data_IF_026784388044
#
_entry.id   IF_026784388044
#
_cell.length_a   1.000
_cell.length_b   1.000
_cell.length_c   1.000
_cell.angle_alpha   90.00
_cell.angle_beta   90.00
_cell.angle_gamma   90.00
#
_symmetry.space_group_name_H-M   'P 1'
#
loop_
_entity.id
_entity.type
_entity.pdbx_description
1 polymer ?
#
# COMPACT_ATOMS: atom_id res chain seq x y z
N UNK A 1 -22.60 25.23 15.05
CA UNK A 1 -21.68 26.14 14.39
C UNK A 1 -21.04 25.52 13.01
N UNK A 2 -21.04 25.36 12.08
CA UNK A 2 -20.24 24.97 11.00
C UNK A 2 -18.92 25.79 10.54
N UNK A 3 -17.89 25.14 11.08
CA UNK A 3 -16.78 25.65 10.71
C UNK A 3 -16.46 26.23 8.92
N UNK A 4 -15.90 27.41 9.34
CA UNK A 4 -15.78 27.78 7.69
C UNK A 4 -14.23 27.09 7.40
N UNK A 5 -14.65 27.20 5.58
CA UNK A 5 -13.50 26.11 4.84
C UNK A 5 -11.83 27.14 5.03
N UNK A 6 -12.13 27.79 5.64
CA UNK A 6 -10.67 29.02 5.51
C UNK A 6 -10.26 28.80 7.32
N UNK A 7 -10.71 28.30 8.00
CA UNK A 7 -10.31 27.74 9.44
C UNK A 7 -9.07 27.09 8.95
N UNK A 8 -7.82 26.93 9.94
CA UNK A 8 -6.41 26.84 9.59
C UNK A 8 -6.33 25.36 9.70
N UNK A 9 -7.41 24.52 10.11
CA UNK A 9 -6.98 23.26 10.78
C UNK A 9 -7.92 22.86 9.30
N UNK A 10 -8.87 22.91 8.23
CA UNK A 10 -9.36 22.49 7.56
C UNK A 10 -8.62 21.93 6.46
N UNK A 11 -8.23 20.29 6.00
CA UNK A 11 -7.57 19.94 4.93
C UNK A 11 -8.56 19.88 3.69
N UNK A 12 -7.81 20.55 2.27
CA UNK A 12 -8.54 20.22 0.62
C UNK A 12 -8.53 18.95 0.79
N UNK A 13 -9.62 19.04 0.83
CA UNK A 13 -9.93 16.81 -0.43
C UNK A 13 -9.65 16.82 -1.90
N UNK A 14 -9.12 15.77 -2.10
CA UNK A 14 -8.39 15.56 -3.41
C UNK A 14 -9.66 14.60 -4.55
N UNK A 15 -10.17 14.73 -5.30
CA UNK A 15 -10.82 13.26 -5.80
C UNK A 15 -10.78 13.14 -7.20
N UNK A 16 -9.79 11.32 -6.86
CA UNK A 16 -8.64 11.38 -8.57
C UNK A 16 -8.98 10.44 -9.45
N UNK A 17 -9.04 9.82 -10.67
CA UNK A 17 -8.96 9.34 -11.31
C UNK A 17 -9.27 7.62 -10.84
N UNK A 18 -8.75 7.35 -9.90
CA UNK A 18 -9.07 6.18 -9.06
C UNK A 18 -10.39 6.05 -8.26
N UNK A 19 -11.36 6.79 -8.51
CA UNK A 19 -12.31 7.38 -7.47
C UNK A 19 -11.97 7.63 -6.01
N UNK A 20 -10.68 8.17 -5.41
CA UNK A 20 -10.49 7.95 -4.41
C UNK A 20 -10.59 9.87 -3.80
N UNK A 21 -11.33 9.77 -2.20
CA UNK A 21 -11.46 10.61 -1.62
C UNK A 21 -10.54 11.13 -0.64
N UNK A 22 -9.06 11.88 -1.18
CA UNK A 22 -7.81 12.11 -0.34
C UNK A 22 -7.55 13.09 0.51
N UNK A 23 -6.87 12.57 1.28
CA UNK A 23 -6.20 14.38 2.06
C UNK A 23 -4.38 13.93 2.37
N UNK A 24 -3.77 15.27 1.97
CA UNK A 24 -2.70 15.06 2.25
C UNK A 24 -2.41 15.85 3.61
N UNK A 25 -1.43 14.70 4.54
CA UNK A 25 -1.45 14.74 5.99
C UNK A 25 0.48 14.30 6.01
N UNK A 26 0.84 15.48 6.47
CA UNK A 26 2.35 15.15 6.68
C UNK A 26 2.86 14.44 5.86
N UNK A 27 2.78 15.20 4.09
CA UNK A 27 3.12 14.38 3.20
C UNK A 27 2.64 13.20 2.87
N UNK A 28 1.83 12.40 3.16
CA UNK A 28 0.87 10.95 3.53
C UNK A 28 -0.47 11.38 2.97
N UNK A 29 -0.66 10.46 2.11
CA UNK A 29 -2.15 10.41 1.44
C UNK A 29 -2.56 9.19 1.94
N UNK A 30 -3.80 9.76 2.60
CA UNK A 30 -4.85 9.11 2.96
C UNK A 30 -6.00 9.06 2.70
N UNK A 31 -7.07 8.17 2.41
CA UNK A 31 -8.06 8.14 1.28
C UNK A 31 -9.04 7.60 2.75
N UNK A 32 -10.73 8.23 2.29
CA UNK A 32 -11.67 8.22 2.94
C UNK A 32 -11.80 6.60 2.97
N UNK A 33 -11.95 5.40 3.26
CA UNK A 33 -11.78 4.15 3.85
C UNK A 33 -13.36 3.44 4.08
N UNK A 34 -13.86 3.03 3.43
CA UNK A 34 -15.37 2.30 3.85
C UNK A 34 -14.88 0.92 4.57
N UNK A 35 -15.70 1.03 6.06
CA UNK A 35 -15.35 -0.15 7.17
C UNK A 35 -15.57 -1.44 6.68
N UNK A 36 -14.88 -2.57 6.44
CA UNK A 36 -15.06 -3.53 6.10
C UNK A 36 -16.30 -4.66 6.86
N UNK A 37 -16.37 -4.30 7.59
CA UNK A 37 -17.25 -4.55 8.84
C UNK A 37 -18.73 -4.68 8.35
N UNK A 38 -19.11 -3.55 8.11
CA UNK A 38 -20.64 -3.01 7.38
C UNK A 38 -20.52 -3.51 5.73
N UNK A 39 -19.82 -3.77 5.21
CA UNK A 39 -19.83 -4.22 3.31
C UNK A 39 -19.89 -5.73 3.64
N UNK A 40 -18.84 -6.58 4.61
CA UNK A 40 -19.41 -7.80 4.83
C UNK A 40 -20.50 -8.00 5.51
N UNK A 41 -21.05 -7.14 5.95
CA UNK A 41 -22.48 -7.51 6.85
C UNK A 41 -22.19 -7.61 7.93
N UNK A 42 -21.15 -7.43 8.81
CA UNK A 42 -20.88 -7.94 10.28
C UNK A 42 -21.32 -6.80 11.40
N UNK A 43 -21.88 -5.72 10.81
CA UNK A 43 -22.35 -5.07 11.60
C UNK A 43 -23.08 -3.91 10.40
N UNK A 44 -24.22 -3.60 11.33
CA UNK A 44 -25.15 -2.14 10.57
C UNK A 44 -25.02 -0.91 9.75
N UNK A 45 -23.72 -0.23 10.88
CA UNK A 45 -23.50 1.04 10.31
C UNK A 45 -21.64 0.42 11.20
N UNK A 46 -20.99 1.78 10.58
CA UNK A 46 -19.34 2.14 11.39
C UNK A 46 -18.89 3.21 10.44
N UNK A 47 -18.20 4.27 11.20
CA UNK A 47 -17.33 4.74 10.54
C UNK A 47 -16.57 4.89 9.78
N UNK A 48 -16.66 6.19 8.66
CA UNK A 48 -15.16 5.42 7.91
C UNK A 48 -14.07 6.15 8.32
N UNK A 49 -12.73 5.36 7.81
CA UNK A 49 -11.71 5.76 8.31
C UNK A 49 -10.28 5.95 7.29
N UNK A 50 -9.47 7.17 7.66
CA UNK A 50 -8.41 7.63 6.95
C UNK A 50 -7.60 6.45 6.79
N UNK A 51 -7.15 6.00 6.00
CA UNK A 51 -5.92 4.92 5.42
C UNK A 51 -5.39 5.22 4.29
N UNK A 52 -3.96 4.57 4.28
CA UNK A 52 -3.07 5.20 3.16
C UNK A 52 -3.91 4.62 1.97
N UNK A 53 -3.82 5.77 1.46
CA UNK A 53 -4.27 5.75 0.00
C UNK A 53 -3.81 4.29 -0.97
N UNK A 54 -4.14 3.42 -1.91
CA UNK A 54 -4.04 2.14 -2.20
C UNK A 54 -4.66 2.39 -4.04
N UNK A 55 -4.22 2.09 -4.89
CA UNK A 55 -5.05 2.14 -6.10
C UNK A 55 -6.06 0.50 -6.37
N UNK A 56 -5.61 -0.34 -5.42
CA UNK A 56 -6.16 -1.93 -5.77
C UNK A 56 -6.96 -1.94 -4.42
N UNK A 57 -7.57 -1.07 -3.55
CA UNK A 57 -8.09 -1.28 -2.33
C UNK A 57 -9.72 -0.87 -2.58
N UNK A 58 -11.08 -1.64 -3.03
CA UNK A 58 -11.87 -1.18 -3.60
C UNK A 58 -12.99 -0.23 -2.43
N UNK A 59 -12.46 -0.70 -1.20
CA UNK A 59 -13.05 0.04 -0.23
C UNK A 59 -12.81 1.72 -0.18
N UNK A 60 -11.63 2.07 -0.84
CA UNK A 60 -11.00 3.18 -0.79
C UNK A 60 -11.96 4.30 -2.18
N UNK A 61 -12.62 3.19 -2.87
CA UNK A 61 -13.70 4.13 -4.19
C UNK A 61 -14.89 4.36 -3.98
N UNK A 62 -15.34 6.00 -4.19
CA UNK A 62 -16.23 6.30 -4.17
C UNK A 62 -16.95 7.19 -5.55
N UNK A 63 -18.34 6.80 -5.65
CA UNK A 63 -18.90 7.16 -7.07
C UNK A 63 -19.08 8.64 -6.13
N UNK A 64 -19.36 9.88 -7.37
CA UNK A 64 -20.15 10.82 -7.04
C UNK A 64 -21.59 10.69 -8.00
N UNK A 65 -22.60 10.75 -7.37
CA UNK A 65 -23.46 10.71 -8.00
C UNK A 65 -25.05 11.57 -7.19
N UNK A 66 -25.79 12.84 -7.41
CA UNK A 66 -27.02 13.68 -6.82
C UNK A 66 -26.13 14.32 -5.91
N UNK A 67 -24.95 14.96 -6.08
CA UNK A 67 -23.96 15.57 -5.02
C UNK A 67 -23.95 14.91 -4.05
N UNK A 68 -23.56 13.66 -4.09
CA UNK A 68 -23.56 12.88 -2.91
C UNK A 68 -22.51 11.83 -3.30
N UNK A 69 -21.64 11.19 -2.26
CA UNK A 69 -20.38 10.43 -1.76
C UNK A 69 -20.90 8.46 -2.12
N UNK A 70 -20.73 8.13 -2.36
CA UNK A 70 -21.68 6.27 -2.72
C UNK A 70 -20.39 5.79 -2.99
N UNK A 71 -20.37 4.23 -2.22
CA UNK A 71 -19.56 3.35 -2.16
C UNK A 71 -19.83 2.78 -3.58
N UNK A 72 -18.26 2.09 -3.98
CA UNK A 72 -18.59 2.08 -5.63
C UNK A 72 -19.36 0.79 -6.10
N UNK A 73 -20.04 0.11 -5.20
CA UNK A 73 -21.22 -0.54 -5.61
C UNK A 73 -22.59 0.00 -5.23
N UNK A 74 -22.26 1.15 -5.29
CA UNK A 74 -23.63 2.16 -4.89
C UNK A 74 -24.49 1.94 -3.75
N UNK A 75 -24.37 0.82 -2.62
CA UNK A 75 -25.08 0.30 -1.72
C UNK A 75 -25.22 1.39 -0.66
N UNK A 76 -24.36 1.87 -0.46
CA UNK A 76 -24.11 2.83 1.10
C UNK A 76 -24.11 4.24 0.48
N UNK A 77 -24.26 5.23 0.91
CA UNK A 77 -24.18 6.55 0.83
C UNK A 77 -23.37 6.73 2.21
N UNK A 78 -22.55 7.96 1.65
CA UNK A 78 -21.88 8.67 2.93
C UNK A 78 -22.35 9.73 3.53
N UNK A 79 -22.43 9.28 4.81
CA UNK A 79 -23.27 9.95 5.73
C UNK A 79 -22.22 10.59 7.01
N UNK A 80 -22.71 11.85 7.71
CA UNK A 80 -21.99 12.95 8.09
C UNK A 80 -22.83 13.24 9.62
N UNK A 81 -22.20 12.81 10.47
CA UNK A 81 -23.12 13.78 12.02
C UNK A 81 -21.85 14.65 12.65
N UNK A 82 -21.89 15.77 13.11
CA UNK A 82 -20.72 16.59 13.63
C UNK A 82 -19.27 16.41 12.74
N UNK A 83 -18.43 15.66 13.61
CA UNK A 83 -16.83 15.66 13.56
C UNK A 83 -16.91 14.34 12.74
N UNK A 84 -17.60 13.46 12.34
CA UNK A 84 -17.37 11.72 12.27
C UNK A 84 -18.40 11.76 11.27
N UNK A 85 -17.71 11.10 9.60
CA UNK A 85 -18.37 10.37 8.54
C UNK A 85 -18.67 8.78 8.79
N UNK A 86 -19.61 8.43 8.44
CA UNK A 86 -20.62 7.03 8.75
C UNK A 86 -20.79 6.31 7.38
N UNK A 87 -20.81 5.06 7.41
CA UNK A 87 -22.24 4.45 6.31
C UNK A 87 -23.22 3.95 7.26
N UNK A 88 -24.04 3.41 6.69
CA UNK A 88 -25.18 2.46 7.22
C UNK A 88 -25.99 1.53 5.97
N UNK A 89 -26.20 0.19 6.73
CA UNK A 89 -27.32 -0.17 5.73
C UNK A 89 -28.95 0.30 6.53
N UNK A 90 -28.86 1.47 7.01
CA UNK A 90 -30.28 1.35 7.08
C UNK A 90 -30.48 2.81 6.66
N UNK A 91 -31.28 2.32 5.51
CA UNK A 91 -31.31 3.58 4.17
C UNK A 91 -32.52 4.85 5.19
N UNK A 92 -33.14 4.24 6.19
CA UNK A 92 -33.48 5.92 6.94
C UNK A 92 -32.32 6.54 8.34
N UNK A 93 -31.54 5.84 8.72
CA UNK A 93 -30.58 6.79 9.13
C UNK A 93 -30.46 7.90 8.63
N UNK A 94 -30.23 9.14 9.83
CA UNK A 94 -30.13 10.16 9.18
C UNK A 94 -28.85 10.86 8.37
N UNK A 95 -28.94 11.99 8.47
CA UNK A 95 -27.39 12.52 8.09
C UNK A 95 -26.55 12.73 6.97
N UNK A 96 -27.24 12.45 5.74
CA UNK A 96 -26.90 12.11 4.64
C UNK A 96 -25.86 13.21 4.54
N UNK A 97 -24.53 12.83 3.92
CA UNK A 97 -23.27 13.66 3.45
C UNK A 97 -24.19 14.39 1.67
N UNK A 98 -24.37 15.47 1.27
CA UNK A 98 -24.44 15.98 0.63
C UNK A 98 -23.07 17.16 0.40
N UNK A 99 -22.71 17.11 -0.96
CA UNK A 99 -21.98 18.11 -1.21
C UNK A 99 -22.98 19.33 -2.09
N UNK A 100 -22.32 20.54 -1.24
CA UNK A 100 -22.85 21.97 -1.65
C UNK A 100 -23.12 22.19 -3.29
N UNK A 101 -23.98 22.84 -4.22
CA UNK A 101 -23.83 22.89 -5.28
C UNK A 101 -22.84 23.77 -5.95
N UNK A 102 -21.83 24.95 -5.31
CA UNK A 102 -21.01 25.20 -5.26
C UNK A 102 -19.56 24.32 -5.62
N UNK A 103 -19.77 23.05 -5.35
CA UNK A 103 -18.44 22.18 -5.52
C UNK A 103 -18.25 21.49 -7.12
N UNK A 104 -19.38 21.61 -7.49
CA UNK A 104 -19.61 20.86 -9.43
C UNK A 104 -18.67 21.34 -10.29
N UNK A 105 -17.12 22.49 -9.95
CA UNK A 105 -16.06 22.29 -10.23
C UNK A 105 -15.46 21.58 -9.60
N UNK A 106 -15.01 21.25 -8.66
CA UNK A 106 -14.23 20.03 -7.89
C UNK A 106 -14.59 18.54 -8.13
N UNK A 107 -16.28 18.50 -8.55
CA UNK A 107 -16.36 17.19 -8.92
C UNK A 107 -16.19 16.66 -9.96
N UNK A 108 -15.94 17.77 -11.17
CA UNK A 108 -16.14 17.55 -12.85
C UNK A 108 -14.07 18.21 -12.51
N UNK A 109 -13.59 17.64 -11.89
CA UNK A 109 -11.82 18.02 -11.73
C UNK A 109 -11.39 16.67 -11.29
N UNK A 110 -11.83 15.50 -12.32
CA UNK A 110 -10.75 14.37 -11.75
C UNK A 110 -9.14 14.48 -11.90
N UNK A 111 -8.63 15.00 -10.49
CA UNK A 111 -7.68 15.10 -10.56
C UNK A 111 -6.52 13.57 -10.65
N UNK A 112 -5.01 14.05 -11.38
CA UNK A 112 -4.00 13.04 -11.10
C UNK A 112 -4.01 12.43 -9.80
N UNK A 113 -3.45 11.17 -9.29
CA UNK A 113 -3.45 10.24 -8.32
C UNK A 113 -2.36 11.41 -7.76
N UNK A 114 -2.29 11.33 -6.02
CA UNK A 114 -1.35 11.68 -5.36
C UNK A 114 -0.54 10.92 -5.15
N UNK A 115 -1.03 9.30 -4.97
CA UNK A 115 0.49 8.28 -5.01
C UNK A 115 -0.53 7.29 -5.88
N UNK A 116 0.40 6.25 -5.59
CA UNK A 116 -0.30 4.91 -6.32
C UNK A 116 0.06 3.96 -5.97
N UNK A 117 0.60 4.03 -4.57
CA UNK A 117 0.52 2.67 -3.78
C UNK A 117 -0.63 1.86 -4.07
N UNK A 118 0.47 0.18 -4.04
CA UNK A 118 -0.44 -0.66 -3.43
C UNK A 118 -0.21 -1.86 -2.27
N UNK A 119 -2.04 -2.01 -2.13
CA UNK A 119 -1.45 -2.56 -0.68
C UNK A 119 -1.23 -4.19 -1.27
N UNK A 120 -0.37 -4.65 -0.31
CA UNK A 120 -0.48 -6.13 -0.51
C UNK A 120 0.45 -6.43 1.23
N UNK A 121 0.47 -7.81 0.88
CA UNK A 121 1.34 -8.44 2.14
C UNK A 121 2.96 -9.37 1.09
N UNK A 122 4.01 -9.36 2.22
CA UNK A 122 4.75 -9.90 1.63
C UNK A 122 5.13 -11.25 2.11
N UNK A 123 5.08 -12.34 2.05
CA UNK A 123 5.03 -14.12 2.34
C UNK A 123 6.27 -14.45 2.04
N UNK A 124 6.21 -15.80 3.02
CA UNK A 124 7.49 -16.78 2.37
C UNK A 124 6.95 -17.97 3.46
N UNK A 125 6.98 -19.14 2.72
CA UNK A 125 6.84 -20.62 3.66
C UNK A 125 8.09 -21.53 4.46
N UNK A 126 7.34 -21.71 5.17
CA UNK A 126 8.26 -23.07 5.87
C UNK A 126 7.74 -24.22 6.07
N UNK A 127 7.78 -25.34 5.39
CA UNK A 127 7.03 -26.56 4.94
C UNK A 127 5.67 -26.10 4.65
N UNK A 128 4.66 -26.98 5.14
CA UNK A 128 3.27 -26.00 4.81
C UNK A 128 2.78 -24.63 5.13
N UNK A 129 3.69 -23.99 6.18
CA UNK A 129 3.22 -22.98 7.25
C UNK A 129 3.51 -21.56 6.25
N UNK A 130 3.08 -20.73 6.06
CA UNK A 130 3.14 -19.30 5.48
C UNK A 130 3.19 -18.22 6.42
N UNK A 131 3.78 -17.63 6.30
CA UNK A 131 4.56 -16.39 7.29
C UNK A 131 4.41 -14.95 6.70
N UNK A 132 4.34 -14.21 7.24
CA UNK A 132 4.12 -12.55 6.33
C UNK A 132 5.39 -11.87 7.12
N UNK A 133 6.05 -10.94 6.26
CA UNK A 133 7.08 -10.31 6.66
C UNK A 133 6.85 -9.00 7.67
N UNK A 134 6.74 -8.87 8.91
CA UNK A 134 6.72 -7.57 9.63
C UNK A 134 7.47 -6.55 10.18
N UNK A 135 7.29 -5.78 11.00
CA UNK A 135 8.21 -4.97 11.23
C UNK A 135 8.86 -6.19 12.79
N UNK A 136 10.09 -5.93 13.10
CA UNK A 136 10.57 -6.79 13.83
C UNK A 136 10.64 -8.50 13.72
N UNK A 137 10.56 -9.17 12.74
CA UNK A 137 10.20 -10.38 12.72
C UNK A 137 9.05 -10.54 11.56
N UNK A 138 8.74 -12.29 11.28
CA UNK A 138 7.52 -12.80 10.88
C UNK A 138 6.21 -13.48 11.53
N UNK A 139 4.80 -13.05 11.01
CA UNK A 139 3.66 -13.56 11.80
C UNK A 139 3.06 -14.24 10.70
N UNK A 140 1.92 -15.44 11.12
CA UNK A 140 0.77 -16.03 10.65
C UNK A 140 -0.20 -15.17 10.28
N UNK A 141 -0.29 -14.26 11.02
CA UNK A 141 -1.27 -13.22 10.15
C UNK A 141 -0.87 -12.31 9.00
N UNK A 142 -1.70 -12.14 8.05
CA UNK A 142 -1.10 -11.19 7.21
C UNK A 142 -0.90 -9.87 7.74
N UNK A 143 0.61 -8.99 7.28
CA UNK A 143 0.64 -8.01 7.50
C UNK A 143 0.34 -7.14 6.54
N UNK A 144 -0.90 -5.74 6.17
CA UNK A 144 -0.44 -5.27 5.29
C UNK A 144 1.09 -4.53 5.24
N UNK A 145 1.47 -4.41 3.92
CA UNK A 145 2.68 -3.65 3.18
C UNK A 145 1.67 -2.84 2.35
N UNK A 146 1.79 -1.59 2.43
CA UNK A 146 2.15 -0.61 1.37
C UNK A 146 3.02 -0.18 0.61
N UNK A 147 3.27 -1.14 -0.79
CA UNK A 147 3.99 -0.62 -1.82
C UNK A 147 4.04 0.49 -2.41
N UNK A 148 4.49 1.52 -2.76
CA UNK A 148 4.82 2.55 -3.54
C UNK A 148 5.19 2.28 -4.63
N UNK A 149 5.11 1.84 -6.08
CA UNK A 149 6.51 1.21 -7.05
C UNK A 149 7.09 3.37 -7.51
N UNK A 150 6.13 4.25 -7.19
CA UNK A 150 7.50 5.63 -7.74
C UNK A 150 8.47 5.77 -6.74
N UNK A 151 8.22 5.64 -5.13
CA UNK A 151 9.14 5.78 -4.72
C UNK A 151 10.12 4.79 -4.28
N UNK A 152 9.76 3.47 -4.63
CA UNK A 152 9.55 2.19 -4.15
C UNK A 152 10.03 1.73 -2.88
N UNK A 153 8.98 2.44 -1.83
CA UNK A 153 8.90 2.31 -0.61
C UNK A 153 8.17 0.90 -0.32
N UNK A 154 8.36 0.11 0.50
CA UNK A 154 7.74 -0.55 1.47
C UNK A 154 7.31 -0.81 2.80
N UNK A 155 6.05 -0.11 2.98
CA UNK A 155 5.62 0.49 4.18
C UNK A 155 4.54 -0.35 5.35
N UNK A 156 4.76 -0.24 6.40
CA UNK A 156 3.48 -0.58 7.41
C UNK A 156 2.93 0.61 7.56
N UNK A 157 2.06 1.00 7.98
CA UNK A 157 0.83 1.51 8.67
C UNK A 157 0.54 1.35 10.11
N UNK A 158 0.76 2.35 10.85
CA UNK A 158 0.20 2.44 12.12
C UNK A 158 -0.83 3.48 12.43
N UNK A 159 -2.07 2.93 12.62
CA UNK A 159 -3.29 3.59 12.89
C UNK A 159 -3.21 4.43 13.83
N UNK A 160 -3.01 4.27 15.32
CA UNK A 160 -3.18 4.77 15.98
C UNK A 160 -2.09 6.08 16.20
N UNK A 161 -0.87 6.16 15.52
CA UNK A 161 0.01 7.49 15.66
C UNK A 161 -0.78 8.27 14.00
N UNK A 162 -0.95 7.58 12.92
CA UNK A 162 -1.22 7.94 11.46
C UNK A 162 0.43 7.47 10.72
N UNK A 163 0.84 7.08 11.03
CA UNK A 163 2.39 7.08 10.74
C UNK A 163 2.95 5.85 9.76
N UNK A 164 3.81 6.08 8.96
CA UNK A 164 4.11 5.26 7.53
C UNK A 164 5.61 5.22 8.33
N UNK A 165 5.95 3.38 8.07
CA UNK A 165 7.46 3.24 8.53
C UNK A 165 8.02 1.92 7.48
N UNK A 166 8.43 3.00 6.59
CA UNK A 166 9.58 1.96 5.45
C UNK A 166 10.08 0.98 6.23
N UNK A 167 10.83 -0.17 5.37
CA UNK A 167 11.93 -0.81 5.26
C UNK A 167 13.17 -0.45 4.69
N UNK A 168 13.94 -0.37 5.06
CA UNK A 168 15.20 0.36 5.36
C UNK A 168 16.56 -0.96 5.11
N UNK A 169 17.01 -1.00 3.99
CA UNK A 169 18.51 -1.75 3.68
C UNK A 169 19.62 -0.87 4.31
N UNK A 170 20.02 -1.93 5.01
CA UNK A 170 21.65 -1.41 6.19
C UNK A 170 23.08 -2.31 5.46
N UNK A 171 23.10 -2.97 4.46
CA UNK A 171 23.93 -3.47 3.92
C UNK A 171 25.38 -2.64 4.03
N UNK A 172 25.39 -1.64 3.55
CA UNK A 172 26.70 -0.90 3.21
C UNK A 172 28.06 -1.83 3.29
N UNK A 173 29.45 -1.59 4.14
CA UNK A 173 30.50 -2.20 3.56
C UNK A 173 30.22 -3.66 3.74
N UNK A 174 29.47 -4.49 4.69
CA UNK A 174 29.03 -5.41 5.08
C UNK A 174 28.82 -6.51 4.05
N UNK A 175 28.99 -8.01 4.33
CA UNK A 175 28.14 -8.62 3.12
C UNK A 175 26.34 -8.98 3.49
N UNK A 176 26.34 -8.91 4.26
CA UNK A 176 24.69 -8.71 4.71
C UNK A 176 24.43 -7.57 5.97
N UNK A 177 22.96 -7.19 6.11
CA UNK A 177 22.80 -6.94 7.49
C UNK A 177 21.36 -6.31 7.52
N UNK A 178 20.70 -6.43 8.72
CA UNK A 178 19.34 -6.66 9.12
C UNK A 178 18.60 -5.41 8.52
N UNK A 179 17.52 -5.30 8.12
CA UNK A 179 16.76 -4.26 7.99
C UNK A 179 15.91 -4.07 8.95
N UNK A 180 16.15 -2.46 8.88
CA UNK A 180 15.42 -1.55 10.29
C UNK A 180 13.72 -0.79 9.27
N UNK A 181 13.14 -0.83 9.91
CA UNK A 181 11.75 -0.31 9.96
C UNK A 181 12.06 1.58 10.59
N UNK A 182 11.85 2.52 9.73
CA UNK A 182 11.38 3.89 10.06
C UNK A 182 10.69 4.51 9.86
N UNK A 183 10.57 5.96 10.26
CA UNK A 183 9.73 6.79 10.32
C UNK A 183 9.50 7.47 8.21
N UNK A 184 8.44 7.23 7.57
CA UNK A 184 9.03 7.85 6.15
C UNK A 184 7.31 8.60 5.93
N UNK A 185 7.32 9.03 4.65
CA UNK A 185 6.15 9.63 3.85
C UNK A 185 6.19 9.23 2.48
N UNK A 186 5.11 9.65 1.62
CA UNK A 186 5.34 9.04 0.01
C UNK A 186 5.77 10.38 -0.29
N UNK A 187 6.71 11.39 0.11
CA UNK A 187 7.38 12.31 -0.82
C UNK A 187 8.60 11.42 -1.41
N UNK A 188 8.81 11.98 -2.64
CA UNK A 188 9.48 11.31 -3.51
C UNK A 188 11.18 11.28 -2.98
N UNK A 189 11.69 9.91 -3.16
CA UNK A 189 13.31 9.64 -2.89
C UNK A 189 13.96 9.72 -4.43
N UNK A 190 15.52 9.28 -4.08
CA UNK A 190 16.24 9.19 -4.71
C UNK A 190 16.41 7.47 -4.86
N UNK A 191 16.23 6.79 -6.05
CA UNK A 191 16.34 5.57 -6.16
C UNK A 191 17.86 4.74 -5.69
N UNK A 192 18.39 5.72 -5.16
CA UNK A 192 19.85 5.49 -4.42
C UNK A 192 20.03 5.81 -2.89
N UNK A 193 18.78 5.91 -2.38
CA UNK A 193 18.04 5.71 -1.50
C UNK A 193 17.71 4.47 -0.84
N UNK A 194 18.69 4.35 1.10
CA UNK A 194 18.49 3.02 1.34
C UNK A 194 16.65 2.08 1.60
N UNK A 195 15.71 3.08 1.63
CA UNK A 195 14.70 2.83 1.70
C UNK A 195 13.98 2.41 0.17
N UNK A 196 14.49 2.48 -0.44
CA UNK A 196 14.22 2.21 -2.47
C UNK A 196 13.97 0.64 -2.46
N UNK A 197 13.39 -0.12 -2.72
CA UNK A 197 12.47 -1.55 -3.24
C UNK A 197 12.09 -2.08 -4.38
N UNK A 198 13.05 -2.51 -5.21
CA UNK A 198 12.53 -3.22 -6.39
C UNK A 198 11.91 -4.31 -6.36
N UNK A 199 10.90 -4.43 -6.57
CA UNK A 199 10.09 -5.69 -6.43
C UNK A 199 9.95 -6.42 -7.67
N UNK A 200 10.99 -7.28 -8.21
CA UNK A 200 11.20 -8.20 -9.05
C UNK A 200 10.87 -9.70 -9.00
N UNK A 201 9.96 -10.24 -9.41
CA UNK A 201 8.99 -11.68 -9.41
C UNK A 201 9.30 -12.54 -10.65
N UNK A 202 10.02 -13.57 -10.26
CA UNK A 202 10.85 -13.99 -11.49
C UNK A 202 9.75 -15.17 -11.45
N UNK A 203 9.02 -15.68 -10.82
CA UNK A 203 8.12 -17.33 -11.34
C UNK A 203 6.50 -16.66 -10.99
N UNK A 204 5.73 -17.53 -11.19
CA UNK A 204 4.46 -17.49 -10.91
C UNK A 204 3.91 -18.07 -9.39
N UNK A 205 4.88 -18.43 -8.38
CA UNK A 205 5.17 -18.68 -6.88
C UNK A 205 5.64 -17.54 -6.88
N UNK A 206 6.12 -16.94 -7.06
CA UNK A 206 6.46 -15.41 -6.30
C UNK A 206 8.14 -15.05 -6.87
N UNK A 207 8.99 -14.17 -5.88
CA UNK A 207 10.52 -13.61 -6.61
C UNK A 207 10.88 -13.03 -5.38
N UNK A 208 12.13 -11.90 -5.72
CA UNK A 208 12.93 -11.73 -5.00
C UNK A 208 12.53 -10.33 -4.94
N UNK A 209 12.84 -9.77 -3.79
CA UNK A 209 12.36 -7.96 -3.75
C UNK A 209 13.91 -8.25 -3.11
N UNK A 210 14.79 -6.90 -4.16
CA UNK A 210 16.23 -6.00 -4.10
C UNK A 210 16.19 -4.77 -3.84
N UNK A 211 16.88 -4.62 -2.51
CA UNK A 211 17.49 -3.14 -2.22
C UNK A 211 18.04 -1.81 -3.34
N UNK A 212 17.69 -0.96 -3.37
CA UNK A 212 18.61 0.43 -3.54
C UNK A 212 20.01 0.16 -4.90
N UNK A 213 21.00 -1.05 -3.84
CA UNK A 213 22.06 -1.57 -4.77
C UNK A 213 22.29 -2.72 -4.98
N UNK A 214 21.07 -3.61 -5.95
CA UNK A 214 20.50 -4.64 -6.00
C UNK A 214 20.84 -5.95 -4.82
N UNK A 215 21.20 -5.82 -3.65
CA UNK A 215 21.32 -6.72 -3.01
C UNK A 215 20.28 -7.38 -2.44
N UNK A 216 20.09 -8.66 -2.54
CA UNK A 216 18.53 -9.46 -1.82
C UNK A 216 18.25 -9.46 -0.29
N UNK A 217 16.88 -9.03 -0.52
CA UNK A 217 15.66 -9.43 0.58
C UNK A 217 16.16 -10.92 1.10
N UNK A 218 16.04 -11.14 2.16
CA UNK A 218 15.99 -12.45 2.56
C UNK A 218 15.67 -12.57 3.83
N UNK A 219 15.37 -13.53 3.82
CA UNK A 219 14.22 -14.23 5.97
C UNK A 219 15.07 -15.50 6.19
N UNK A 220 15.48 -15.36 7.55
CA UNK A 220 15.88 -16.64 8.25
C UNK A 220 15.03 -17.47 8.39
N UNK A 221 15.03 -18.91 8.04
CA UNK A 221 13.95 -20.08 8.32
C UNK A 221 13.93 -20.67 9.45
N UNK A 222 15.42 -20.53 10.33
CA UNK A 222 15.15 -21.21 11.61
C UNK A 222 16.24 -20.25 12.46
N UNK A 223 16.82 -20.61 13.79
CA UNK A 223 17.55 -19.54 14.98
C UNK A 223 16.78 -18.62 15.64
N UNK A 224 17.42 -17.97 16.75
CA UNK A 224 17.21 -17.32 17.53
C UNK A 224 16.36 -15.83 16.57
N UNK A 225 17.49 -15.62 15.32
CA UNK A 225 16.28 -14.68 14.78
C UNK A 225 15.46 -15.05 13.56
N UNK A 226 14.80 -15.63 13.87
CA UNK A 226 13.73 -16.51 13.21
C UNK A 226 12.66 -15.67 12.76
N UNK A 227 12.47 -15.44 11.40
CA UNK A 227 11.29 -14.78 10.61
C UNK A 227 11.55 -13.36 10.28
N UNK A 228 12.96 -12.82 11.18
CA UNK A 228 13.48 -11.70 10.98
C UNK A 228 14.04 -10.84 9.61
N UNK A 229 13.85 -10.48 8.54
CA UNK A 229 13.95 -9.64 7.35
C UNK A 229 15.57 -9.16 7.22
N UNK A 230 16.19 -9.60 6.69
CA UNK A 230 17.75 -8.96 5.98
C UNK A 230 17.92 -9.06 4.49
N UNK A 231 19.25 -8.36 4.59
CA UNK A 231 19.09 -7.92 3.12
C UNK A 231 20.86 -8.24 3.02
N UNK A 232 21.62 -9.25 1.83
CA UNK A 232 22.88 -9.50 1.64
C UNK A 232 23.28 -9.50 0.22
N UNK A 233 24.41 -9.38 -0.06
CA UNK A 233 24.91 -8.83 -1.25
C UNK A 233 24.70 -10.30 -2.40
N UNK A 234 24.64 -10.40 -3.43
CA UNK A 234 24.02 -11.14 -4.46
C UNK A 234 25.39 -12.30 -4.43
N UNK A 235 26.48 -11.57 -4.17
CA UNK A 235 28.12 -12.83 -4.38
C UNK A 235 28.25 -13.13 -2.84
N UNK A 236 27.75 -12.96 -1.88
CA UNK A 236 27.31 -13.23 -0.57
C UNK A 236 26.54 -14.46 -0.54
N UNK A 237 25.33 -14.55 -1.04
CA UNK A 237 24.42 -15.68 -0.90
C UNK A 237 24.82 -17.18 -1.01
N UNK A 238 25.99 -17.39 -1.68
CA UNK A 238 26.32 -18.77 -1.75
C UNK A 238 26.90 -19.64 -0.73
N UNK A 239 27.23 -18.21 0.52
CA UNK A 239 28.31 -19.30 1.40
C UNK A 239 27.15 -18.37 2.73
N UNK A 240 25.90 -17.53 2.19
CA UNK A 240 24.85 -17.27 3.24
C UNK A 240 23.98 -18.52 3.83
N UNK A 241 24.61 -19.89 4.28
CA UNK A 241 23.64 -21.06 4.37
C UNK A 241 23.37 -20.63 6.04
N UNK A 242 23.29 -19.95 6.93
CA UNK A 242 23.13 -20.11 8.26
C UNK A 242 21.53 -19.91 8.32
N UNK A 243 21.03 -20.94 9.30
CA UNK A 243 19.83 -20.88 9.60
C UNK A 243 18.51 -21.07 8.25
N UNK A 244 19.31 -21.26 6.89
CA UNK A 244 18.91 -21.83 5.39
C UNK A 244 18.05 -20.51 5.54
N UNK A 245 18.63 -19.23 5.07
CA UNK A 245 17.52 -18.30 4.49
C UNK A 245 16.66 -18.94 3.02
N UNK A 246 15.61 -18.00 2.52
CA UNK A 246 15.41 -17.49 1.43
C UNK A 246 15.00 -16.25 1.15
N UNK A 247 15.37 -15.93 -0.28
CA UNK A 247 14.30 -14.95 -0.99
C UNK A 247 13.42 -15.03 -1.12
N UNK A 248 12.91 -16.69 -2.00
CA UNK A 248 11.87 -16.62 -2.32
C UNK A 248 10.29 -15.65 -1.48
N UNK A 249 9.91 -14.56 -2.01
CA UNK A 249 8.54 -13.82 -1.54
C UNK A 249 7.59 -14.39 -2.46
N UNK A 250 6.08 -14.48 -1.63
CA UNK A 250 5.23 -14.34 -2.45
C UNK A 250 4.33 -13.03 -2.02
N UNK A 251 3.79 -12.29 -2.96
CA UNK A 251 2.73 -11.01 -2.75
C UNK A 251 1.57 -11.36 -3.23
N UNK A 252 0.51 -10.09 -2.52
CA UNK A 252 -1.20 -10.62 -3.66
C UNK A 252 -0.78 -10.44 -4.91
N UNK A 253 -1.58 -10.83 -5.49
CA UNK A 253 -2.06 -10.78 -7.22
C UNK A 253 -1.84 -9.85 -7.50
N UNK A 254 -2.98 -8.28 -7.25
CA UNK A 254 -2.32 -7.26 -7.81
C UNK A 254 -1.11 -6.76 -8.36
N UNK A 255 -0.45 -6.65 -6.37
CA UNK A 255 0.90 -6.61 -6.92
C UNK A 255 1.39 -7.45 -7.76
N UNK A 256 1.86 -8.81 -7.91
CA UNK A 256 2.38 -9.63 -8.83
C UNK A 256 1.87 -9.02 -10.84
N UNK A 257 0.75 -8.84 -10.89
CA UNK A 257 0.20 -8.20 -11.82
C UNK A 257 0.62 -6.87 -12.78
N UNK A 258 0.80 -5.94 -11.62
CA UNK A 258 1.41 -4.84 -11.74
C UNK A 258 3.01 -5.18 -11.89
N UNK A 259 3.53 -6.05 -11.86
CA UNK A 259 4.71 -6.03 -11.86
C UNK A 259 5.07 -6.68 -13.56
N UNK A 260 3.92 -7.56 -13.71
CA UNK A 260 4.08 -8.41 -14.86
C UNK A 260 4.09 -7.37 -16.27
N UNK A 261 3.28 -6.29 -15.92
CA UNK A 261 2.37 -5.29 -16.98
C UNK A 261 3.60 -4.24 -17.24
N UNK A 262 4.34 -3.97 -16.11
CA UNK A 262 5.86 -2.65 -16.26
C UNK A 262 6.96 -4.31 -16.99
N UNK A 263 7.30 -4.89 -16.29
CA UNK A 263 8.20 -6.04 -16.64
C UNK A 263 8.09 -6.02 -18.29
N UNK A 264 6.82 -6.37 -18.86
CA UNK A 264 6.04 -6.78 -20.15
C UNK A 264 6.36 -5.45 -21.26
N UNK A 265 6.33 -4.10 -20.63
CA UNK A 265 6.33 -3.41 -21.39
C UNK A 265 7.65 -2.48 -21.38
N UNK A 266 8.69 -2.94 -20.53
CA UNK A 266 10.02 -2.69 -20.76
C UNK A 266 10.85 -3.58 -22.06
N UNK A 267 10.26 -4.94 -21.88
CA UNK A 267 10.64 -5.43 -23.08
C UNK A 267 9.50 -5.16 -24.48
N UNK A 268 9.29 -4.34 -24.77
CA UNK A 268 8.17 -3.40 -25.63
C UNK A 268 9.28 -2.35 -26.18
N UNK A 269 10.11 -1.94 -25.40
CA UNK A 269 11.34 -1.10 -25.50
C UNK A 269 12.75 -1.87 -25.78
N UNK A 270 12.93 -3.13 -25.23
CA UNK A 270 13.91 -3.41 -26.07
C UNK A 270 13.81 -3.33 -27.74
N UNK A 271 14.81 -3.38 -28.17
CA UNK A 271 15.16 -2.99 -29.58
C UNK A 271 14.98 -4.39 -30.49
N UNK A 272 14.44 -5.32 -29.63
CA UNK A 272 14.11 -6.79 -30.30
C UNK A 272 13.19 -7.53 -29.81
N UNK A 273 12.00 -8.23 -30.20
CA UNK A 273 10.93 -8.32 -29.73
C UNK A 273 12.14 -10.01 -29.51
N UNK A 274 11.51 -10.32 -27.63
CA UNK A 274 11.47 -11.66 -26.77
C UNK A 274 11.25 -12.83 -27.83
N UNK A 275 10.06 -12.86 -28.32
CA UNK A 275 9.46 -13.88 -29.14
C UNK A 275 10.53 -14.10 -30.34
N UNK A 276 11.95 -14.54 -29.90
CA UNK A 276 12.80 -15.36 -31.21
C UNK A 276 11.81 -16.14 -32.13
N UNK A 277 11.83 -15.96 -33.37
CA UNK A 277 11.19 -17.11 -34.32
C UNK A 277 12.11 -18.49 -34.17
N UNK A 278 11.21 -19.37 -33.57
CA UNK A 278 11.56 -20.74 -34.07
C UNK A 278 11.70 -20.61 -35.86
#
# INVERSE_FOLDING_TARGET
MIEQCWEQDVRNARYDVFQRISYNINDTWLCITVPESVVKGETNWDYVHLKPCTINDPLQRWIVKENSFWTADERYRLKDYNWYAYISKNSGDYYNHTLDSSMSDWINTVATPGNISILTSIAWNLGSNRYFIRSGGSDKNTTPIYYNPESGHLAQYNPESGSLYCMYSRVGSYNWNWVTWALCNDASISKDNPAYWNVYLATEEGGMIMDYQGNALRVTRYGSNWGVAYTAKLSYLKKDTTYSPTSLFIVDRDLLNWVRYTASNLGKTDQYCPAGKK
#
